data_IF_318906312174
#
_entry.id   IF_318906312174
#
_cell.length_a   1.000
_cell.length_b   1.000
_cell.length_c   1.000
_cell.angle_alpha   90.00
_cell.angle_beta   90.00
_cell.angle_gamma   90.00
#
_symmetry.space_group_name_H-M   'P 1'
#
loop_
_entity.id
_entity.type
_entity.pdbx_description
1 polymer ?
#
# COMPACT_ATOMS: atom_id res chain seq x y z
N UNK A 1 20.43 -0.21 57.13
CA UNK A 1 20.63 -2.08 56.41
C UNK A 1 21.82 -1.16 55.93
N UNK A 2 22.87 -2.25 55.29
CA UNK A 2 24.45 -1.93 55.33
C UNK A 2 24.76 -1.78 53.97
N UNK A 3 24.81 -0.85 53.52
CA UNK A 3 25.22 -0.72 52.04
C UNK A 3 25.94 -0.94 51.05
N UNK A 4 26.78 -1.69 51.77
CA UNK A 4 27.99 -2.43 51.03
C UNK A 4 27.20 -3.70 51.03
N UNK A 5 26.29 -4.34 51.58
CA UNK A 5 25.15 -5.31 51.38
C UNK A 5 24.58 -5.35 50.17
N UNK A 6 24.10 -4.23 49.97
CA UNK A 6 23.19 -3.94 48.81
C UNK A 6 23.93 -3.95 47.64
N UNK A 7 24.94 -3.07 47.69
CA UNK A 7 25.99 -3.21 46.47
C UNK A 7 26.63 -4.40 45.80
N UNK A 8 26.76 -5.83 46.88
CA UNK A 8 27.43 -6.98 46.47
C UNK A 8 25.92 -7.54 45.55
N UNK A 9 24.73 -7.73 46.46
CA UNK A 9 23.68 -8.14 45.88
C UNK A 9 22.98 -7.79 44.51
N UNK A 10 23.16 -6.15 44.17
CA UNK A 10 23.25 -5.83 42.60
C UNK A 10 24.38 -6.25 41.58
N UNK A 11 25.71 -6.49 41.95
CA UNK A 11 26.61 -7.02 40.92
C UNK A 11 26.27 -8.74 40.91
N UNK A 12 25.86 -9.55 41.92
CA UNK A 12 25.61 -10.59 41.90
C UNK A 12 24.69 -10.77 40.60
N UNK A 13 23.45 -9.57 41.01
CA UNK A 13 22.29 -10.30 39.54
C UNK A 13 22.59 -9.46 38.59
N UNK A 14 23.48 -8.95 38.63
CA UNK A 14 24.11 -8.09 37.24
C UNK A 14 25.37 -9.39 36.30
N UNK A 15 26.00 -10.13 37.11
CA UNK A 15 26.70 -11.50 36.93
C UNK A 15 25.49 -12.81 36.48
N UNK A 16 24.25 -12.82 36.98
CA UNK A 16 22.82 -13.49 36.41
C UNK A 16 22.57 -13.16 35.62
N UNK A 17 22.05 -12.22 35.08
CA UNK A 17 22.24 -11.19 33.94
C UNK A 17 22.78 -11.50 32.69
N UNK A 18 23.86 -11.40 32.94
CA UNK A 18 25.17 -11.26 31.57
C UNK A 18 25.55 -12.99 31.14
N UNK A 19 25.53 -13.97 32.61
CA UNK A 19 25.06 -15.19 32.18
C UNK A 19 23.86 -16.28 31.77
N UNK A 20 23.19 -15.50 31.82
CA UNK A 20 21.34 -16.03 31.19
C UNK A 20 21.08 -16.49 32.57
N UNK A 21 21.29 -16.57 33.46
CA UNK A 21 20.97 -17.87 34.76
C UNK A 21 19.51 -17.46 34.86
N UNK A 22 19.14 -15.98 34.88
CA UNK A 22 17.62 -15.72 35.53
C UNK A 22 17.39 -14.97 33.99
N UNK A 23 16.28 -15.15 33.72
CA UNK A 23 15.61 -13.83 32.76
C UNK A 23 15.65 -12.84 33.25
N UNK A 24 16.15 -12.16 31.94
CA UNK A 24 16.38 -10.40 32.11
C UNK A 24 15.18 -9.32 32.83
N UNK A 25 13.67 -10.08 32.47
CA UNK A 25 12.79 -9.45 33.33
C UNK A 25 12.84 -9.37 34.63
N UNK A 26 13.41 -10.42 35.40
CA UNK A 26 13.39 -10.65 36.96
C UNK A 26 14.94 -9.82 37.28
N UNK A 27 16.06 -9.57 36.24
CA UNK A 27 17.11 -9.31 37.13
C UNK A 27 16.69 -7.69 37.27
N UNK A 28 15.98 -7.23 36.19
CA UNK A 28 15.83 -6.05 35.94
C UNK A 28 14.67 -5.34 37.42
N UNK A 29 13.38 -6.34 37.76
CA UNK A 29 12.78 -6.19 38.92
C UNK A 29 13.56 -5.71 40.05
N UNK A 30 14.50 -7.22 39.99
CA UNK A 30 15.31 -6.93 41.48
C UNK A 30 16.29 -5.86 41.74
N UNK A 31 16.85 -5.54 40.61
CA UNK A 31 17.88 -4.04 40.43
C UNK A 31 17.00 -3.00 40.99
N UNK A 32 15.92 -2.63 40.38
CA UNK A 32 15.07 -1.86 40.92
C UNK A 32 14.16 -1.93 42.69
N UNK A 33 14.01 -3.65 42.90
CA UNK A 33 13.67 -3.36 44.19
C UNK A 33 14.45 -2.93 44.73
N UNK A 34 16.07 -3.20 44.99
CA UNK A 34 17.28 -2.58 45.94
C UNK A 34 17.61 -1.65 45.83
N UNK A 35 16.96 -1.01 44.88
CA UNK A 35 17.84 0.62 44.25
C UNK A 35 17.15 1.34 44.84
N UNK A 36 15.41 0.97 44.70
CA UNK A 36 14.18 1.65 45.69
C UNK A 36 14.03 2.92 45.21
N UNK A 37 14.06 3.15 44.06
CA UNK A 37 13.74 4.46 43.05
C UNK A 37 15.28 5.71 42.44
N UNK A 38 16.39 5.03 43.73
CA UNK A 38 17.93 5.66 43.20
C UNK A 38 17.79 5.33 41.64
N UNK A 39 18.03 6.29 40.96
CA UNK A 39 18.04 5.94 39.58
C UNK A 39 19.41 5.60 39.10
N UNK A 40 19.69 4.30 39.05
CA UNK A 40 21.09 3.20 38.72
C UNK A 40 21.62 4.70 37.48
N UNK A 41 23.21 4.46 38.46
CA UNK A 41 23.90 4.89 36.89
C UNK A 41 24.17 4.50 35.85
N UNK A 42 23.77 5.02 34.40
CA UNK A 42 23.78 4.63 33.37
C UNK A 42 24.93 3.70 32.80
N UNK A 43 23.98 2.37 33.22
CA UNK A 43 25.07 1.55 32.31
C UNK A 43 23.77 1.39 31.19
N UNK A 44 23.92 1.60 30.05
CA UNK A 44 24.21 1.11 28.27
C UNK A 44 22.51 1.20 28.16
N UNK A 45 21.66 1.96 28.35
CA UNK A 45 20.20 2.33 27.39
C UNK A 45 20.44 2.05 26.02
N UNK A 46 21.42 1.39 25.53
CA UNK A 46 21.24 0.84 23.99
C UNK A 46 20.39 -0.02 23.69
N UNK A 47 19.87 -0.19 22.80
CA UNK A 47 18.92 -1.14 22.49
C UNK A 47 17.42 -1.31 23.35
N UNK A 48 16.77 -0.48 23.12
CA UNK A 48 15.56 -0.67 22.90
C UNK A 48 14.48 0.53 22.49
N UNK A 49 14.94 1.12 21.15
CA UNK A 49 14.15 1.52 20.39
C UNK A 49 12.29 1.09 20.92
N UNK A 50 11.72 1.58 21.27
CA UNK A 50 10.47 1.22 21.12
C UNK A 50 10.21 1.89 19.46
N UNK A 51 10.66 1.58 18.63
CA UNK A 51 10.19 1.73 17.52
C UNK A 51 8.81 1.16 17.68
N UNK A 52 7.35 2.02 17.30
CA UNK A 52 6.70 1.90 17.37
C UNK A 52 6.16 0.98 15.83
N UNK A 53 5.81 -0.43 16.33
CA UNK A 53 5.54 -1.68 15.30
C UNK A 53 4.41 -0.72 13.89
N UNK A 54 3.72 0.07 14.51
CA UNK A 54 2.80 1.04 13.81
C UNK A 54 3.59 1.86 13.06
N UNK A 55 4.78 2.34 13.31
CA UNK A 55 5.32 3.57 12.69
C UNK A 55 6.42 2.75 11.74
N UNK A 56 7.20 2.07 11.47
CA UNK A 56 7.90 1.10 10.86
C UNK A 56 7.01 0.23 9.77
N UNK A 57 5.92 -0.24 9.85
CA UNK A 57 4.94 -0.75 8.81
C UNK A 57 3.91 0.46 7.96
N UNK A 58 3.61 1.40 9.10
CA UNK A 58 3.02 2.52 8.06
C UNK A 58 4.12 3.28 7.30
N UNK A 59 5.70 3.58 7.47
CA UNK A 59 6.54 4.01 6.56
C UNK A 59 6.58 2.83 5.12
N UNK A 60 6.30 1.49 5.51
CA UNK A 60 6.34 0.95 4.14
C UNK A 60 4.99 1.03 3.41
N UNK A 61 3.96 1.45 3.92
CA UNK A 61 2.58 1.98 2.78
C UNK A 61 2.52 3.10 2.85
N UNK A 62 3.48 4.45 3.06
CA UNK A 62 3.09 5.49 3.03
C UNK A 62 3.66 5.62 1.66
N UNK A 63 4.93 5.27 1.57
CA UNK A 63 5.35 5.83 0.04
C UNK A 63 4.65 5.22 -1.10
N UNK A 64 4.40 4.28 -1.35
CA UNK A 64 4.10 3.87 -2.23
C UNK A 64 1.96 4.42 -2.41
N UNK A 65 1.46 4.60 -1.20
CA UNK A 65 -0.23 5.14 -0.98
C UNK A 65 0.20 6.85 -2.04
N UNK A 66 1.47 7.21 -1.45
CA UNK A 66 2.04 8.61 -1.75
C UNK A 66 1.73 9.20 -3.17
N UNK A 67 2.99 7.94 -3.30
CA UNK A 67 3.00 7.59 -5.30
C UNK A 67 1.58 7.62 -6.34
N UNK A 68 0.78 6.50 -5.22
CA UNK A 68 -0.24 6.54 -6.23
C UNK A 68 -1.73 7.49 -6.17
N UNK A 69 -1.45 8.54 -5.08
CA UNK A 69 -2.34 9.46 -4.85
C UNK A 69 -1.74 11.22 -5.89
N UNK A 70 -0.36 11.04 -6.31
CA UNK A 70 0.54 12.01 -6.81
C UNK A 70 0.05 11.43 -8.63
N UNK A 71 -0.11 10.20 -8.81
CA UNK A 71 -0.06 9.51 -10.17
C UNK A 71 -1.65 9.84 -10.77
N UNK A 72 -2.68 9.40 -9.69
CA UNK A 72 -3.73 9.53 -9.86
C UNK A 72 -4.05 11.33 -10.09
N UNK A 73 -3.61 12.10 -9.24
CA UNK A 73 -3.96 13.49 -9.12
C UNK A 73 -3.18 14.08 -10.73
N UNK A 74 -2.07 13.83 -10.95
CA UNK A 74 -1.45 14.53 -12.19
C UNK A 74 -2.21 13.50 -13.22
N UNK A 75 -2.87 12.12 -13.22
CA UNK A 75 -3.83 11.73 -14.34
C UNK A 75 -5.33 12.57 -14.67
N UNK A 76 -5.85 12.89 -13.32
CA UNK A 76 -6.80 14.14 -13.62
C UNK A 76 -6.68 15.28 -14.15
N UNK A 77 -5.56 15.83 -14.01
CA UNK A 77 -4.85 17.42 -14.60
C UNK A 77 -4.91 17.41 -15.60
N UNK A 78 -4.24 16.26 -16.16
CA UNK A 78 -4.35 16.20 -17.93
C UNK A 78 -5.31 15.78 -18.82
N UNK A 79 -6.32 14.67 -17.93
CA UNK A 79 -7.95 14.95 -18.70
C UNK A 79 -8.63 15.91 -18.49
N UNK A 80 -8.03 17.57 -17.11
CA UNK A 80 -8.73 18.41 -17.43
C UNK A 80 -8.24 19.66 -18.43
N UNK A 81 -7.08 19.62 -18.55
CA UNK A 81 -6.27 20.45 -19.24
C UNK A 81 -6.93 20.14 -20.82
N UNK A 82 -8.09 20.51 -21.36
CA UNK A 82 -8.92 20.23 -23.15
C UNK A 82 -8.67 21.05 -23.55
N UNK A 83 -7.40 21.83 -23.63
CA UNK A 83 -6.46 22.91 -24.62
C UNK A 83 -5.34 22.05 -25.16
N UNK A 84 -4.98 20.63 -24.90
CA UNK A 84 -4.24 19.89 -24.99
C UNK A 84 -4.41 19.06 -26.10
N UNK A 85 -3.71 18.85 -27.60
CA UNK A 85 -4.04 18.16 -28.84
C UNK A 85 -4.75 17.04 -28.10
N UNK A 86 -5.84 16.24 -28.69
CA UNK A 86 -5.83 14.86 -28.14
C UNK A 86 -4.98 13.50 -28.15
N UNK A 87 -3.67 13.95 -29.38
CA UNK A 87 -3.19 12.84 -29.68
C UNK A 87 -2.08 12.72 -28.62
N UNK A 88 -1.87 14.10 -27.96
CA UNK A 88 -0.45 14.28 -26.82
C UNK A 88 -1.25 14.00 -25.41
N UNK A 89 -2.64 14.36 -25.13
CA UNK A 89 -3.61 13.71 -23.80
C UNK A 89 -3.16 12.23 -23.84
N UNK A 90 -3.80 11.94 -25.10
CA UNK A 90 -3.81 10.33 -24.96
C UNK A 90 -2.37 9.81 -24.80
N UNK A 91 -1.41 10.07 -25.58
CA UNK A 91 0.22 9.52 -25.22
C UNK A 91 0.23 9.84 -23.79
N UNK A 92 -0.17 10.59 -23.21
CA UNK A 92 0.50 11.10 -21.53
C UNK A 92 -0.64 9.93 -21.01
N UNK A 93 -1.95 10.23 -21.17
CA UNK A 93 -2.53 9.07 -20.25
C UNK A 93 -2.35 7.28 -20.49
N UNK A 94 -1.66 7.26 -22.05
CA UNK A 94 -1.08 5.46 -22.48
C UNK A 94 0.21 5.44 -21.14
N UNK A 95 1.14 6.74 -20.98
CA UNK A 95 2.53 6.32 -20.27
C UNK A 95 2.11 6.13 -18.43
N UNK A 96 1.05 7.13 -18.24
CA UNK A 96 0.88 6.82 -17.06
C UNK A 96 0.04 5.20 -16.33
N UNK A 97 -1.51 4.80 -17.22
CA UNK A 97 -1.39 3.67 -17.48
C UNK A 97 -0.22 2.57 -16.95
N UNK A 98 1.19 2.55 -18.39
CA UNK A 98 1.98 1.85 -17.94
C UNK A 98 2.76 1.49 -16.63
N UNK A 99 3.12 2.63 -15.96
CA UNK A 99 3.59 3.89 -14.88
C UNK A 99 2.56 3.04 -13.68
N UNK A 100 1.09 2.71 -13.93
CA UNK A 100 0.53 2.49 -12.59
C UNK A 100 0.92 0.85 -12.71
N UNK A 101 0.78 -0.16 -14.17
CA UNK A 101 0.92 -1.37 -14.27
C UNK A 101 2.66 -2.02 -13.54
N UNK A 102 3.64 -0.93 -14.17
CA UNK A 102 4.86 -1.30 -13.66
C UNK A 102 4.94 -1.37 -12.19
N UNK A 103 4.58 0.01 -11.65
CA UNK A 103 4.76 0.10 -10.18
C UNK A 103 3.70 -0.94 -9.27
N UNK A 104 2.51 -1.26 -10.01
CA UNK A 104 2.09 -2.67 -8.96
C UNK A 104 2.39 -4.07 -9.05
N UNK A 105 3.10 -3.96 -10.14
CA UNK A 105 4.43 -5.23 -10.94
C UNK A 105 5.69 -5.03 -9.33
N UNK A 106 6.31 -4.13 -9.31
CA UNK A 106 7.05 -3.75 -8.18
C UNK A 106 6.97 -4.26 -6.67
N UNK A 107 5.71 -3.76 -6.57
CA UNK A 107 4.94 -3.48 -5.88
C UNK A 107 4.20 -5.14 -4.53
N UNK A 108 5.02 -5.22 -3.83
CA UNK A 108 4.75 -7.02 -2.65
C UNK A 108 3.61 -7.17 -3.21
N UNK A 109 3.45 -8.26 -3.74
CA UNK A 109 2.26 -8.73 -3.56
C UNK A 109 1.41 -9.06 -2.62
N UNK A 110 2.00 -8.93 -1.10
CA UNK A 110 1.34 -8.58 0.40
C UNK A 110 0.89 -7.61 0.43
N UNK A 111 1.10 -6.80 0.17
CA UNK A 111 0.40 -4.95 0.37
C UNK A 111 -0.37 -5.45 -0.77
N UNK A 112 -1.21 -4.28 0.18
CA UNK A 112 -3.08 -4.09 -0.14
C UNK A 112 -2.67 -2.91 -1.26
N UNK A 113 -1.61 -2.77 -1.20
CA UNK A 113 -1.54 -1.11 -2.31
C UNK A 113 -1.65 -1.50 -3.54
N UNK A 114 -0.57 -3.19 -3.67
CA UNK A 114 -0.72 -3.49 -5.20
C UNK A 114 -2.13 -3.50 -5.92
N UNK A 115 -3.10 -4.73 -5.78
CA UNK A 115 -4.33 -4.46 -6.17
C UNK A 115 -4.65 -2.35 -6.39
N UNK A 116 -4.51 -2.05 -5.97
CA UNK A 116 -5.15 -0.79 -5.88
C UNK A 116 -4.50 0.59 -7.31
N UNK A 117 -2.79 -0.05 -7.53
CA UNK A 117 -2.13 0.71 -8.41
C UNK A 117 -2.64 -0.22 -10.09
N UNK A 118 -3.34 -1.19 -10.08
CA UNK A 118 -4.16 -2.30 -11.23
C UNK A 118 -5.73 -1.45 -11.19
N UNK A 119 -6.12 -1.23 -10.01
CA UNK A 119 -7.58 -0.52 -10.28
C UNK A 119 -7.53 0.52 -10.62
N UNK A 120 -6.42 1.29 -10.35
CA UNK A 120 -6.42 2.81 -11.14
C UNK A 120 -6.14 2.56 -12.38
N UNK A 121 -4.81 1.76 -12.80
CA UNK A 121 -4.69 1.89 -14.51
C UNK A 121 -5.82 1.27 -15.01
N UNK A 122 -6.58 0.31 -14.56
CA UNK A 122 -7.59 -0.20 -15.04
C UNK A 122 -8.94 0.86 -15.16
N UNK A 123 -9.38 2.13 -14.15
CA UNK A 123 -10.48 3.15 -14.24
C UNK A 123 -9.56 4.21 -15.51
N UNK A 124 -8.30 4.54 -15.32
CA UNK A 124 -7.41 5.27 -16.39
C UNK A 124 -8.11 4.36 -17.75
N UNK A 125 -7.69 3.43 -18.24
CA UNK A 125 -7.82 2.58 -19.61
C UNK A 125 -9.37 3.03 -19.86
N UNK A 126 -10.31 2.92 -18.93
CA UNK A 126 -12.12 3.04 -19.15
C UNK A 126 -11.99 4.85 -19.23
N UNK A 127 -11.28 5.65 -18.88
CA UNK A 127 -11.65 6.64 -19.19
C UNK A 127 -11.30 7.03 -20.73
N UNK A 128 -9.86 6.54 -20.33
CA UNK A 128 -8.96 7.01 -22.27
C UNK A 128 -10.09 6.52 -23.19
N UNK A 129 -10.41 4.68 -23.04
CA UNK A 129 -11.26 4.58 -24.27
C UNK A 129 -12.87 5.50 -24.34
N UNK A 130 -13.36 6.43 -23.35
CA UNK A 130 -14.56 7.12 -23.18
C UNK A 130 -14.01 8.17 -24.15
N UNK A 131 -13.05 9.09 -23.72
CA UNK A 131 -12.28 10.03 -24.73
C UNK A 131 -12.18 9.47 -26.40
N UNK A 132 -11.37 8.20 -26.28
CA UNK A 132 -11.38 7.57 -27.72
C UNK A 132 -12.58 7.89 -28.69
N UNK A 133 -13.88 7.15 -28.06
CA UNK A 133 -15.01 7.08 -28.97
C UNK A 133 -15.81 8.36 -29.12
N UNK A 134 -15.39 9.70 -27.98
CA UNK A 134 -15.71 10.94 -28.33
C UNK A 134 -15.70 11.56 -29.60
N UNK A 135 -14.19 11.49 -29.67
CA UNK A 135 -13.39 11.87 -31.20
C UNK A 135 -13.66 11.47 -32.15
N UNK A 136 -13.28 9.83 -31.89
CA UNK A 136 -13.65 9.36 -33.21
C UNK A 136 -15.12 8.37 -33.63
N UNK A 137 -16.00 8.61 -32.86
CA UNK A 137 -17.32 8.00 -33.64
C UNK A 137 -18.48 8.82 -32.60
N UNK A 138 -18.39 9.89 -32.54
CA UNK A 138 -19.20 10.35 -31.85
C UNK A 138 -20.88 10.57 -32.49
N UNK A 139 -21.81 9.68 -31.08
CA UNK A 139 -23.22 9.09 -31.75
C UNK A 139 -23.88 7.93 -31.91
N UNK A 140 -22.17 6.77 -32.25
CA UNK A 140 -22.38 5.51 -32.51
C UNK A 140 -22.39 5.01 -30.97
N UNK A 141 -23.65 4.73 -30.41
CA UNK A 141 -24.06 4.05 -28.89
C UNK A 141 -23.46 2.33 -28.96
N UNK A 142 -23.27 1.68 -30.03
CA UNK A 142 -23.03 0.55 -30.08
C UNK A 142 -21.42 0.15 -30.39
N UNK A 143 -20.64 1.16 -30.67
CA UNK A 143 -19.67 1.45 -30.75
C UNK A 143 -18.99 1.42 -29.29
N UNK A 144 -19.57 2.05 -28.64
CA UNK A 144 -19.08 2.47 -27.21
C UNK A 144 -19.57 1.30 -26.77
N UNK A 145 -20.43 0.22 -26.79
CA UNK A 145 -20.79 -0.68 -25.73
C UNK A 145 -20.04 -2.22 -26.03
N UNK A 146 -19.69 -2.10 -27.37
CA UNK A 146 -18.85 -2.46 -28.22
C UNK A 146 -17.11 -2.58 -26.98
N UNK A 147 -16.88 -1.50 -27.10
CA UNK A 147 -15.38 -1.25 -26.84
C UNK A 147 -15.42 -1.40 -24.80
N UNK A 148 -16.66 -1.17 -24.08
CA UNK A 148 -16.71 -1.04 -22.88
C UNK A 148 -16.92 -3.00 -22.57
N UNK A 149 -17.89 -3.05 -23.18
CA UNK A 149 -17.48 -4.76 -23.28
C UNK A 149 -16.11 -5.39 -23.55
N UNK A 150 -15.12 -5.07 -24.23
CA UNK A 150 -14.02 -5.75 -24.71
C UNK A 150 -12.95 -5.20 -23.64
N UNK A 151 -12.96 -3.81 -23.03
CA UNK A 151 -12.69 -3.42 -21.89
C UNK A 151 -12.71 -4.69 -20.57
N UNK A 152 -14.45 -4.87 -20.35
CA UNK A 152 -14.71 -5.59 -19.23
C UNK A 152 -14.10 -6.98 -19.36
N UNK A 153 -14.02 -7.76 -20.42
CA UNK A 153 -13.69 -9.06 -20.70
C UNK A 153 -12.26 -9.05 -20.81
N UNK A 154 -11.41 -7.99 -21.07
CA UNK A 154 -9.80 -7.91 -20.59
C UNK A 154 -9.63 -8.06 -19.01
N UNK A 155 -10.73 -6.85 -18.36
CA UNK A 155 -10.41 -7.11 -16.91
C UNK A 155 -10.58 -8.55 -16.41
N UNK A 156 -11.78 -9.00 -16.58
CA UNK A 156 -12.07 -10.46 -16.84
C UNK A 156 -10.88 -12.00 -16.70
N UNK A 157 -9.98 -11.55 -17.62
CA UNK A 157 -9.25 -12.24 -18.26
C UNK A 157 -7.89 -12.09 -17.91
N UNK A 158 -7.98 -10.92 -17.25
CA UNK A 158 -6.61 -10.30 -16.16
C UNK A 158 -6.84 -10.77 -15.02
N UNK A 159 -7.86 -10.64 -14.25
CA UNK A 159 -8.37 -10.82 -12.96
C UNK A 159 -8.23 -12.83 -12.44
N UNK A 160 -8.57 -13.33 -14.07
CA UNK A 160 -8.23 -14.63 -13.77
C UNK A 160 -7.15 -14.78 -13.65
N UNK A 161 -5.80 -14.40 -14.21
CA UNK A 161 -4.48 -14.84 -14.64
C UNK A 161 -4.15 -14.23 -13.35
N UNK A 162 -4.11 -13.13 -12.74
CA UNK A 162 -3.36 -12.17 -11.78
C UNK A 162 -3.87 -12.92 -10.26
N UNK A 163 -5.09 -13.98 -10.44
CA UNK A 163 -5.71 -14.52 -9.15
C UNK A 163 -6.32 -13.37 -8.54
N UNK A 164 -6.56 -12.18 -8.72
CA UNK A 164 -6.86 -11.10 -8.14
C UNK A 164 -8.50 -11.16 -8.01
N UNK A 165 -9.28 -11.40 -6.93
CA UNK A 165 -11.00 -12.07 -6.47
C UNK A 165 -11.62 -10.19 -6.96
N UNK A 166 -10.96 -9.65 -6.55
CA UNK A 166 -11.81 -8.34 -6.74
C UNK A 166 -11.60 -7.71 -8.01
N UNK A 167 -10.64 -7.97 -9.14
CA UNK A 167 -10.84 -7.46 -10.40
C UNK A 167 -12.12 -8.81 -11.49
N UNK A 168 -12.17 -9.80 -10.54
CA UNK A 168 -12.91 -10.63 -10.98
C UNK A 168 -14.43 -10.45 -10.62
N UNK A 169 -14.41 -9.93 -9.87
CA UNK A 169 -16.32 -9.43 -9.50
C UNK A 169 -16.35 -8.13 -9.85
N UNK A 170 -14.72 -7.46 -10.09
CA UNK A 170 -16.09 -6.34 -11.02
C UNK A 170 -16.07 -6.08 -12.68
N UNK A 171 -15.12 -6.86 -13.10
CA UNK A 171 -15.45 -7.47 -14.55
C UNK A 171 -16.73 -8.15 -14.39
N UNK A 172 -17.18 -9.19 -13.69
CA UNK A 172 -18.39 -10.13 -13.56
C UNK A 172 -19.26 -8.78 -13.72
N UNK A 173 -19.46 -7.86 -12.21
CA UNK A 173 -20.62 -6.66 -12.24
C UNK A 173 -20.71 -5.91 -13.75
N UNK A 174 -19.88 -5.54 -14.01
CA UNK A 174 -19.36 -4.76 -15.52
C UNK A 174 -20.49 -5.23 -16.34
N UNK A 175 -19.86 -6.87 -16.82
CA UNK A 175 -20.64 -7.87 -17.78
C UNK A 175 -22.14 -7.52 -17.54
N UNK A 176 -22.82 -7.84 -16.57
CA UNK A 176 -24.00 -8.24 -16.22
C UNK A 176 -24.44 -6.11 -16.08
N UNK A 177 -24.11 -5.31 -16.14
CA UNK A 177 -24.61 -4.46 -15.91
C UNK A 177 -25.13 -4.06 -17.29
N UNK A 178 -24.02 -4.22 -18.44
CA UNK A 178 -23.79 -3.74 -19.92
C UNK A 178 -25.12 -4.73 -20.57
N UNK A 179 -25.20 -5.64 -20.04
CA UNK A 179 -26.24 -7.00 -20.37
C UNK A 179 -27.49 -6.19 -19.89
N UNK A 180 -27.98 -6.05 -18.78
CA UNK A 180 -28.85 -5.20 -18.29
C UNK A 180 -29.08 -3.94 -18.97
N UNK A 181 -28.22 -3.00 -19.69
CA UNK A 181 -28.52 -1.91 -20.45
C UNK A 181 -28.47 -2.09 -21.81
N UNK A 182 -27.74 -3.09 -22.34
CA UNK A 182 -28.16 -3.62 -23.66
C UNK A 182 -30.14 -4.09 -24.00
N UNK A 183 -30.41 -4.27 -22.67
CA UNK A 183 -31.73 -5.44 -22.57
C UNK A 183 -32.98 -3.87 -22.71
N UNK A 184 -32.28 -3.22 -21.54
CA UNK A 184 -33.33 -2.21 -21.30
C UNK A 184 -33.60 -1.07 -22.00
#
# INVERSE_FOLDING_TARGET
>A
MNDQRKKIIVNEILYWKANKVLPEHYCDYLIALYNQGEEAPDVKRKNKKTSSVLGEKASIYLKPASLLILLSIASFVVLYFTELSITLQTAILSFFVILFIVFGLKTDKKQLIAPLFYSAAAFLLLLQTIHLWEYYSPGDIQVLYLLIGSQCLAWFVLGIIFRMHYFTVSGFLGTIILLVTWFL
#
